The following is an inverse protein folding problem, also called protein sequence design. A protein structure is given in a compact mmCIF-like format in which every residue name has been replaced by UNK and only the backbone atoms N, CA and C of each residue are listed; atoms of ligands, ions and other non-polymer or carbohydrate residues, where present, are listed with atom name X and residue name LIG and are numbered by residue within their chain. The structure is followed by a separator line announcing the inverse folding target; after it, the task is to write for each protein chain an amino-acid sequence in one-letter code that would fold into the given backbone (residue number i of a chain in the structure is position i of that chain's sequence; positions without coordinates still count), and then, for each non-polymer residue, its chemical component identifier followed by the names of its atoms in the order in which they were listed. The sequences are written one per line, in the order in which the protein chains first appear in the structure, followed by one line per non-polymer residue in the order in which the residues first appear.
data_IF_811981985785
#
_entry.id   IF_811981985785
#
_cell.length_a   1.000
_cell.length_b   1.000
_cell.length_c   1.000
_cell.angle_alpha   90.00
_cell.angle_beta   90.00
_cell.angle_gamma   90.00
#
_symmetry.space_group_name_H-M   'P 1'
#
loop_
_entity.id
_entity.type
_entity.pdbx_description
1 polymer ?
#
# COMPACT_ATOMS: atom_id res chain seq x y z
N UNK A 1 -19.07 -22.46 -0.64
CA UNK A 1 -17.12 -23.12 -1.33
C UNK A 1 -16.65 -21.67 -1.75
N UNK A 2 -15.98 -21.13 -1.05
CA UNK A 2 -15.14 -19.86 -1.78
C UNK A 2 -14.17 -20.46 -2.25
N UNK A 3 -14.16 -20.25 -3.58
CA UNK A 3 -12.76 -20.63 -4.26
C UNK A 3 -11.87 -19.09 -4.34
N UNK A 4 -10.55 -20.40 -4.58
CA UNK A 4 -9.36 -18.84 -4.89
C UNK A 4 -9.50 -18.14 -6.16
N UNK A 5 -9.94 -18.39 -6.87
CA UNK A 5 -10.28 -17.71 -7.94
C UNK A 5 -11.59 -16.35 -7.75
N UNK A 6 -12.62 -17.07 -6.71
CA UNK A 6 -13.25 -15.56 -6.18
C UNK A 6 -12.72 -14.42 -5.15
N UNK A 7 -11.94 -15.51 -4.09
CA UNK A 7 -11.52 -14.64 -2.99
C UNK A 7 -10.30 -13.67 -3.68
N UNK A 8 -9.23 -14.24 -4.32
CA UNK A 8 -7.97 -13.38 -4.75
C UNK A 8 -8.74 -12.06 -5.24
N UNK A 9 -9.54 -11.78 -6.24
CA UNK A 9 -10.13 -10.19 -6.93
C UNK A 9 -10.86 -9.65 -5.98
N UNK A 10 -11.30 -10.20 -4.90
CA UNK A 10 -11.65 -9.76 -3.49
C UNK A 10 -10.85 -8.83 -2.73
N UNK A 11 -9.74 -9.65 -2.45
CA UNK A 11 -8.48 -9.19 -1.70
C UNK A 11 -7.82 -7.84 -2.54
N UNK A 12 -7.59 -7.91 -3.52
CA UNK A 12 -6.71 -7.14 -4.42
C UNK A 12 -7.73 -5.77 -4.89
N UNK A 13 -9.03 -6.26 -5.28
CA UNK A 13 -10.14 -5.10 -4.52
C UNK A 13 -9.91 -4.41 -3.65
N UNK A 14 -9.87 -4.81 -2.14
CA UNK A 14 -9.35 -4.04 -0.96
C UNK A 14 -8.65 -3.78 -0.84
N UNK A 15 -7.68 -4.25 -1.38
CA UNK A 15 -5.92 -3.43 -1.76
C UNK A 15 -5.91 -2.49 -1.79
N UNK A 16 -6.68 -1.69 -3.03
CA UNK A 16 -6.79 -0.82 -3.76
C UNK A 16 -7.89 0.35 -3.07
N UNK A 17 -9.02 -0.30 -2.58
CA UNK A 17 -9.87 0.08 -1.61
C UNK A 17 -9.53 1.03 -0.94
N UNK A 18 -8.17 0.53 -0.01
CA UNK A 18 -7.16 0.92 1.43
C UNK A 18 -6.10 1.82 1.04
N UNK A 19 -5.86 1.76 -0.02
CA UNK A 19 -4.64 2.73 -0.84
C UNK A 19 -5.46 4.18 -0.81
N UNK A 20 -6.34 3.68 -1.61
CA UNK A 20 -7.51 5.17 -1.47
C UNK A 20 -7.79 5.75 -0.35
N UNK A 21 -8.32 5.08 0.30
CA UNK A 21 -8.74 5.41 1.66
C UNK A 21 -7.24 6.21 2.61
N UNK A 22 -6.39 5.46 2.39
CA UNK A 22 -4.92 5.53 3.13
C UNK A 22 -4.65 7.55 2.52
N UNK A 23 -4.75 7.98 1.11
CA UNK A 23 -4.86 8.88 0.28
C UNK A 23 -5.71 10.06 0.70
N UNK A 24 -7.30 9.55 1.34
CA UNK A 24 -7.58 10.38 1.52
C UNK A 24 -8.02 10.61 3.28
N UNK A 25 -7.35 9.64 3.96
CA UNK A 25 -6.71 9.95 5.58
C UNK A 25 -5.50 10.80 5.56
N UNK A 26 -4.59 10.80 4.65
CA UNK A 26 -3.50 11.34 4.87
C UNK A 26 -4.01 13.28 3.89
N UNK A 27 -5.04 13.36 3.62
CA UNK A 27 -5.65 14.89 3.21
C UNK A 27 -6.50 14.92 4.11
N UNK A 28 -6.88 14.10 5.50
CA UNK A 28 -7.59 14.59 6.89
C UNK A 28 -9.29 14.34 5.67
N UNK A 29 -9.44 13.97 5.25
CA UNK A 29 -10.81 13.98 4.34
C UNK A 29 -11.54 12.25 4.93
N UNK A 30 -10.74 11.76 5.89
CA UNK A 30 -11.18 10.41 6.15
C UNK A 30 -10.74 9.44 7.47
N UNK A 31 -11.72 9.34 8.42
CA UNK A 31 -11.09 8.69 9.34
C UNK A 31 -9.95 7.30 9.18
N UNK A 32 -8.43 7.39 10.05
CA UNK A 32 -7.94 6.73 10.37
C UNK A 32 -7.96 5.30 10.71
N UNK A 33 -9.10 5.04 11.55
CA UNK A 33 -9.67 4.21 12.22
C UNK A 33 -10.80 3.59 11.19
N UNK A 34 -11.11 3.53 9.99
CA UNK A 34 -11.37 2.98 9.00
C UNK A 34 -10.76 2.78 8.23
N UNK A 35 -9.46 2.80 7.75
CA UNK A 35 -8.40 2.21 6.89
C UNK A 35 -7.84 1.29 8.38
N UNK A 36 -7.87 1.10 9.33
CA UNK A 36 -7.29 0.17 10.11
C UNK A 36 -8.27 -0.83 9.69
N UNK A 37 -9.70 -0.89 9.72
CA UNK A 37 -11.23 -1.69 9.98
C UNK A 37 -10.67 -2.78 8.65
N UNK A 38 -10.66 -2.03 7.61
CA UNK A 38 -10.37 -2.49 6.13
C UNK A 38 -8.99 -3.03 5.87
N UNK A 39 -8.24 -2.66 7.49
CA UNK A 39 -6.58 -3.35 6.83
C UNK A 39 -6.63 -4.75 7.81
N UNK A 40 -7.43 -4.65 8.25
CA UNK A 40 -7.50 -6.09 9.75
C UNK A 40 -8.37 -7.00 8.98
N UNK A 41 -9.01 -6.25 7.97
CA UNK A 41 -10.24 -7.64 6.78
C UNK A 41 -9.05 -7.94 5.99
N UNK A 42 -8.58 -6.85 5.42
CA UNK A 42 -7.97 -7.57 4.51
C UNK A 42 -6.69 -8.87 4.72
N UNK A 43 -6.12 -8.51 6.12
CA UNK A 43 -5.61 -9.52 6.35
C UNK A 43 -6.02 -11.18 7.12
N UNK A 44 -7.21 -10.17 7.13
CA UNK A 44 -8.16 -11.93 7.16
C UNK A 44 -8.30 -12.40 5.94
N UNK A 45 -8.14 -11.83 4.81
CA UNK A 45 -8.84 -12.52 3.51
C UNK A 45 -7.58 -12.98 3.28
N UNK A 46 -6.45 -12.46 3.17
CA UNK A 46 -5.16 -12.96 3.09
C UNK A 46 -4.76 -14.44 3.84
N UNK A 47 -5.22 -14.69 5.04
CA UNK A 47 -4.78 -16.27 5.92
C UNK A 47 -5.44 -16.66 5.55
N UNK A 48 -7.11 -16.35 4.88
CA UNK A 48 -7.88 -17.60 4.69
C UNK A 48 -7.39 -17.80 2.79
N UNK A 49 -7.18 -17.10 2.13
CA UNK A 49 -6.50 -17.73 0.62
C UNK A 49 -5.08 -18.34 1.30
N UNK A 50 -4.58 -17.92 2.34
CA UNK A 50 -2.96 -18.79 2.57
C UNK A 50 -4.18 -20.51 2.58
N UNK A 51 -4.84 -20.58 3.77
CA UNK A 51 -5.34 -21.71 3.84
C UNK A 51 -5.94 -22.95 2.71
N UNK A 52 -6.19 -21.93 1.76
CA UNK A 52 -7.40 -22.36 0.20
C UNK A 52 -5.95 -22.89 -0.44
N UNK A 53 -4.72 -22.05 -0.56
CA UNK A 53 -3.88 -22.31 -1.04
C UNK A 53 -3.01 -23.58 -0.76
N UNK A 54 -3.24 -23.87 0.60
CA UNK A 54 -2.66 -25.09 0.97
C UNK A 54 -3.11 -26.42 0.57
N UNK A 55 -4.38 -26.04 0.38
CA UNK A 55 -5.31 -26.99 -0.26
C UNK A 55 -5.14 -27.64 -1.60
N UNK A 56 -4.18 -26.93 -2.71
CA UNK A 56 -4.57 -26.99 -3.94
C UNK A 56 -3.30 -27.85 -4.32
N UNK A 57 -3.44 -28.46 -5.85
CA UNK A 57 -2.26 -29.39 -6.38
C UNK A 57 -1.14 -28.43 -6.66
N UNK A 58 -0.05 -29.48 -6.39
CA UNK A 58 1.36 -28.95 -6.22
C UNK A 58 1.99 -27.69 -7.61
N UNK A 59 1.45 -27.81 -8.53
CA UNK A 59 1.58 -27.04 -10.07
C UNK A 59 1.11 -25.95 -10.10
N UNK A 60 -0.03 -25.89 -9.81
CA UNK A 60 -0.56 -24.13 -9.23
C UNK A 60 -0.19 -23.39 -8.07
N UNK A 61 0.05 -24.22 -7.03
CA UNK A 61 0.53 -23.88 -5.69
C UNK A 61 1.16 -22.93 -5.46
N UNK A 62 2.74 -22.97 -6.08
CA UNK A 62 3.48 -22.36 -6.62
C UNK A 62 3.30 -20.83 -6.98
N UNK A 63 2.66 -20.86 -8.24
CA UNK A 63 2.19 -19.49 -8.64
C UNK A 63 1.13 -18.73 -7.75
N UNK A 64 0.48 -19.37 -7.07
CA UNK A 64 -0.59 -18.44 -5.80
C UNK A 64 0.02 -18.38 -4.47
N UNK A 65 0.80 -19.07 -4.28
CA UNK A 65 2.01 -18.45 -3.24
C UNK A 65 3.11 -17.50 -3.72
N UNK A 66 3.60 -16.99 -5.10
CA UNK A 66 4.02 -16.14 -5.34
C UNK A 66 2.91 -14.61 -4.90
N UNK A 67 1.54 -15.17 -5.69
CA UNK A 67 0.40 -14.30 -6.05
C UNK A 67 0.44 -13.36 -4.44
N UNK A 68 0.17 -14.71 -3.46
CA UNK A 68 0.16 -14.26 -2.08
C UNK A 68 1.22 -13.26 -1.02
N UNK A 69 2.43 -13.68 -1.85
CA UNK A 69 3.68 -13.03 -1.12
C UNK A 69 3.35 -11.41 -1.47
N UNK A 70 3.41 -11.19 -2.93
CA UNK A 70 2.81 -9.97 -3.10
C UNK A 70 1.81 -9.67 -2.73
N UNK A 71 0.78 -9.57 -2.56
CA UNK A 71 -0.47 -9.11 -1.64
C UNK A 71 -0.01 -9.03 -0.43
N UNK A 72 0.73 -10.12 0.56
CA UNK A 72 1.19 -9.92 2.17
C UNK A 72 2.43 -8.80 1.99
N UNK A 73 3.57 -8.26 1.17
CA UNK A 73 4.07 -7.23 0.97
C UNK A 73 3.19 -5.84 0.74
N UNK A 74 2.03 -5.94 0.40
CA UNK A 74 1.44 -5.20 -0.23
C UNK A 74 0.67 -4.56 1.69
N UNK A 75 0.16 -5.66 2.28
CA UNK A 75 -0.69 -5.24 3.17
C UNK A 75 0.60 -4.69 4.33
N UNK A 76 1.77 -5.27 4.60
CA UNK A 76 2.87 -5.00 5.43
C UNK A 76 2.97 -3.42 4.72
N UNK A 77 3.20 -3.28 3.62
CA UNK A 77 3.48 -1.73 3.58
C UNK A 77 2.37 -0.83 3.59
N UNK A 78 1.30 -1.35 3.40
CA UNK A 78 -0.18 -0.61 3.67
C UNK A 78 0.13 -0.39 5.53
N UNK A 79 -0.13 -1.25 6.02
CA UNK A 79 0.03 -0.97 7.42
C UNK A 79 1.10 -0.37 8.10
N UNK A 80 2.48 -0.55 7.55
CA UNK A 80 3.53 0.66 8.05
C UNK A 80 2.83 2.26 7.73
N UNK A 81 2.46 2.44 6.64
CA UNK A 81 2.44 3.54 6.22
C UNK A 81 1.23 4.44 7.43
N UNK A 82 0.15 3.26 7.39
CA UNK A 82 -0.99 3.92 8.90
C UNK A 82 -0.42 3.86 9.96
N UNK A 83 0.44 3.19 10.59
CA UNK A 83 1.16 3.44 11.94
C UNK A 83 1.79 4.55 11.33
N UNK A 84 2.82 5.04 10.28
CA UNK A 84 3.30 6.09 10.50
C UNK A 84 2.35 7.63 10.41
N UNK A 85 1.10 7.27 9.95
CA UNK A 85 0.47 8.25 10.39
C UNK A 85 0.22 8.86 11.71
N UNK A 86 -0.38 7.20 12.63
CA UNK A 86 -1.26 7.39 13.57
C UNK A 86 -0.61 7.80 14.72
N UNK A 87 1.05 7.67 14.66
CA UNK A 87 2.29 8.33 15.23
C UNK A 87 2.46 9.67 14.97
N UNK A 88 2.49 9.86 13.76
CA UNK A 88 2.55 11.50 13.55
C UNK A 88 1.38 12.62 13.97
N UNK A 89 0.05 11.56 14.32
CA UNK A 89 -0.92 12.52 15.53
C UNK A 89 -0.97 12.37 16.60
N UNK A 90 -0.24 11.36 17.16
CA UNK A 90 0.12 10.68 18.30
C UNK A 90 0.80 12.15 18.96
N UNK A 91 2.22 12.12 18.22
CA UNK A 91 2.84 13.16 18.57
C UNK A 91 2.77 14.16 18.78
N UNK A 92 1.18 14.92 17.48
CA UNK A 92 1.17 16.09 17.62
C UNK A 92 0.37 16.49 19.07
N UNK A 93 -0.26 15.07 18.85
CA UNK A 93 -1.04 15.64 19.99
C UNK A 93 -0.65 15.54 21.28
N UNK A 94 0.30 14.54 21.70
CA UNK A 94 1.04 14.90 22.78
C UNK A 94 2.14 16.58 23.81
N UNK A 95 2.21 16.87 21.82
CA UNK A 95 2.99 18.03 21.92
C UNK A 95 2.06 18.97 22.62
N UNK A 96 0.45 18.73 22.04
CA UNK A 96 0.04 20.07 22.41
C UNK A 96 -1.00 20.08 23.34
N UNK A 97 -0.63 18.90 24.57
CA UNK A 97 -1.07 18.39 25.85
C UNK A 97 0.34 18.75 26.79
N UNK A 98 1.33 18.72 26.45
CA UNK A 98 2.81 19.11 27.19
C UNK A 98 2.85 20.69 26.96
N UNK A 99 2.33 21.42 26.15
CA UNK A 99 2.24 23.10 25.56
C UNK A 99 1.29 23.26 26.40
N UNK A 100 -0.05 22.71 26.69
CA UNK A 100 -0.77 23.46 27.59
C UNK A 100 -0.45 22.87 29.19
N UNK A 101 0.00 21.84 29.53
CA UNK A 101 0.04 21.62 30.73
C UNK A 101 1.51 22.83 31.58
N UNK A 102 2.68 23.15 30.57
CA UNK A 102 3.44 24.16 30.64
C UNK A 102 2.79 25.56 30.54
N UNK A 103 2.03 25.64 29.68
CA UNK A 103 0.69 27.39 29.88
C UNK A 103 0.08 27.43 31.48
N UNK A 104 -0.36 25.93 31.71
CA UNK A 104 -1.11 26.13 32.74
C UNK A 104 -0.17 26.20 34.44
N UNK A 105 0.86 25.07 34.48
CA UNK A 105 2.33 26.05 35.34
C UNK A 105 2.62 27.62 35.17
N UNK A 106 2.33 27.87 34.67
CA UNK A 106 2.90 29.10 34.23
C UNK A 106 1.56 30.35 34.78
N UNK A 107 0.75 29.69 34.32
CA UNK A 107 -0.72 30.62 35.17
C UNK A 107 -0.34 30.74 36.48
N UNK A 108 0.01 29.57 37.24
CA UNK A 108 -0.03 29.31 38.50
C UNK A 108 0.95 30.17 39.73
N UNK A 109 1.78 30.65 38.55
CA UNK A 109 3.22 31.54 39.32
C UNK A 109 3.42 32.58 39.41
N UNK A 110 2.18 33.12 39.30
CA UNK A 110 2.73 34.81 39.35
C UNK A 110 2.01 35.51 40.40
N UNK A 111 3.22 36.19 40.87
CA UNK A 111 2.82 37.71 41.96
C UNK A 111 4.29 38.51 41.10
N UNK A 112 3.34 39.80 41.00
CA UNK A 112 3.98 40.95 40.33
C UNK A 112 5.16 41.45 40.55
N UNK A 113 6.71 41.92 39.89
CA UNK A 113 7.28 43.05 40.22
C UNK A 113 7.38 43.62 38.66
N UNK A 114 6.91 44.98 38.82
CA UNK A 114 6.95 45.86 37.40
C UNK A 114 8.60 45.78 37.02
N UNK A 115 9.08 45.44 37.59
CA UNK A 115 10.65 45.99 36.81
C UNK A 115 11.09 44.63 36.65
N UNK A 116 10.94 43.42 37.13
CA UNK A 116 11.28 42.16 36.28
C UNK A 116 10.35 42.21 35.07
N UNK A 117 9.23 42.80 35.26
CA UNK A 117 8.24 42.54 33.65
C UNK A 117 8.93 43.30 32.69
N UNK A 118 10.40 44.72 33.04
CA UNK A 118 10.66 45.29 31.97
C UNK A 118 11.78 44.77 31.42
N UNK A 119 12.74 44.37 32.46
CA UNK A 119 13.80 43.04 31.90
C UNK A 119 13.57 42.06 31.44
N UNK A 120 12.69 41.37 31.37
CA UNK A 120 11.77 40.35 30.70
C UNK A 120 11.28 40.73 29.37
N UNK A 121 10.98 41.93 29.58
CA UNK A 121 10.44 42.02 27.97
C UNK A 121 11.56 42.99 27.28
N UNK A 122 12.71 42.92 27.50
CA UNK A 122 13.40 43.30 26.51
C UNK A 122 14.20 41.46 26.37
N UNK A 123 14.25 40.89 26.79
CA UNK A 123 14.85 39.74 26.92
C UNK A 123 13.79 39.27 25.77
N UNK A 124 12.73 38.92 26.23
CA UNK A 124 11.50 38.56 25.47
C UNK A 124 11.40 39.23 23.71
N UNK A 125 11.89 40.46 23.96
CA UNK A 125 11.85 40.85 22.38
C UNK A 125 13.08 39.87 21.84
N UNK A 126 14.22 39.85 22.40
CA UNK A 126 15.69 38.97 21.81
C UNK A 126 15.33 37.53 21.98
N UNK A 127 14.26 36.97 22.60
CA UNK A 127 14.04 35.94 22.40
C UNK A 127 12.63 35.45 21.29
N UNK A 128 11.64 36.41 21.25
CA UNK A 128 11.10 36.54 19.92
C UNK A 128 11.56 36.86 18.39
N UNK A 129 12.62 37.70 18.38
CA UNK A 129 13.13 37.70 17.24
C UNK A 129 14.06 36.40 17.05
N UNK A 130 14.79 35.90 18.00
CA UNK A 130 15.31 34.45 17.12
C UNK A 130 14.50 33.40 16.76
N UNK A 131 12.99 33.19 17.60
CA UNK A 131 11.97 31.86 17.35
C UNK A 131 11.23 32.60 16.35
N UNK A 132 11.28 33.99 15.96
CA UNK A 132 10.92 34.24 14.30
C UNK A 132 11.85 33.98 13.14
N UNK A 133 12.89 34.37 13.95
CA UNK A 133 14.18 33.76 12.87
C UNK A 133 13.85 32.05 12.86
N UNK A 134 14.03 31.07 13.57
CA UNK A 134 13.89 29.95 13.28
C UNK A 134 12.65 29.74 12.89
N UNK A 135 11.52 30.33 13.32
CA UNK A 135 9.79 29.89 12.30
C UNK A 135 10.00 30.13 10.80
N UNK A 136 10.96 31.44 10.17
CA UNK A 136 11.35 32.02 9.34
C UNK A 136 11.76 30.80 8.07
N UNK A 137 12.53 29.96 9.48
CA UNK A 137 13.67 29.08 8.64
C UNK A 137 12.92 28.04 8.25
N UNK A 138 12.46 27.47 9.39
CA UNK A 138 11.45 26.19 9.60
C UNK A 138 10.15 26.66 8.39
N UNK A 139 9.59 27.65 8.09
CA UNK A 139 8.41 27.96 7.24
C UNK A 139 9.71 27.70 5.81
N UNK A 140 10.71 28.17 5.59
CA UNK A 140 11.02 28.16 4.26
C UNK A 140 11.71 26.55 4.12
N UNK A 141 11.95 25.86 4.96
CA UNK A 141 12.16 24.67 4.93
C UNK A 141 10.49 23.43 4.68
N UNK A 142 9.80 23.86 5.13
CA UNK A 142 8.62 23.21 5.03
C UNK A 142 7.98 23.59 3.76
N UNK A 143 8.03 24.98 2.94
CA UNK A 143 7.52 25.34 2.04
C UNK A 143 8.54 24.29 0.68
N UNK A 144 9.76 24.69 0.97
CA UNK A 144 10.27 23.73 0.06
C UNK A 144 10.29 22.06 0.16
N UNK A 145 10.08 21.85 1.05
CA UNK A 145 9.69 19.62 1.46
C UNK A 145 8.39 20.18 0.83
N UNK A 146 7.35 20.92 0.72
CA UNK A 146 5.67 20.54 0.09
C UNK A 146 6.12 20.33 -1.28
N UNK A 147 7.16 21.75 -1.86
CA UNK A 147 7.21 21.78 -3.28
C UNK A 147 7.92 20.65 -3.61
N UNK A 148 8.85 19.41 -3.12
CA UNK A 148 9.51 18.53 -3.16
C UNK A 148 8.65 17.78 -3.30
N UNK A 149 7.51 17.36 -2.10
CA UNK A 149 6.48 17.02 -2.12
C UNK A 149 5.73 16.54 -3.41
N UNK A 150 5.25 17.89 -3.40
CA UNK A 150 4.67 17.97 -4.98
C UNK A 150 5.03 17.59 -6.45
N UNK A 151 6.07 17.37 -6.31
CA UNK A 151 6.83 16.96 -7.29
C UNK A 151 6.76 15.30 -7.34
N UNK A 152 7.00 14.50 -6.15
CA UNK A 152 7.17 13.14 -5.68
C UNK A 152 5.64 12.71 -6.65
N UNK A 153 4.64 13.39 -5.70
CA UNK A 153 2.96 12.50 -5.97
C UNK A 153 2.96 12.86 -7.44
N UNK A 154 3.47 14.07 -8.61
CA UNK A 154 3.11 13.96 -9.67
C UNK A 154 4.09 13.06 -10.40
N UNK A 155 5.17 12.78 -10.05
CA UNK A 155 5.99 11.50 -10.44
C UNK A 155 5.25 10.31 -10.01
N UNK A 156 4.91 10.25 -8.62
CA UNK A 156 3.90 8.94 -8.42
C UNK A 156 2.64 9.21 -9.34
N UNK A 157 1.80 9.75 -9.10
CA UNK A 157 0.65 10.03 -10.21
C UNK A 157 0.95 9.41 -11.48
N UNK A 158 1.90 9.99 -12.25
CA UNK A 158 2.43 9.52 -13.41
C UNK A 158 2.61 7.98 -13.76
N UNK A 159 3.17 7.11 -12.62
CA UNK A 159 3.55 6.17 -12.44
C UNK A 159 2.21 5.26 -12.23
N UNK A 160 1.42 5.66 -11.66
CA UNK A 160 -0.02 5.36 -11.22
C UNK A 160 -0.95 5.38 -12.56
N UNK A 161 -0.75 6.35 -13.68
CA UNK A 161 -1.01 6.78 -14.72
C UNK A 161 -0.79 5.48 -15.66
N UNK A 162 0.77 5.21 -15.37
CA UNK A 162 1.21 4.65 -16.35
C UNK A 162 0.69 3.38 -15.89
N UNK A 163 0.77 2.69 -14.66
CA UNK A 163 0.35 1.61 -14.33
C UNK A 163 -1.13 1.02 -14.71
N UNK A 164 -2.14 1.96 -14.70
CA UNK A 164 -3.64 2.00 -15.20
C UNK A 164 -3.99 1.72 -16.87
N UNK A 165 -2.88 2.23 -17.41
CA UNK A 165 -2.20 1.95 -18.66
C UNK A 165 -1.40 0.61 -19.11
N UNK A 166 -1.01 0.10 -18.46
CA UNK A 166 -0.54 -1.28 -17.81
C UNK A 166 -1.45 -2.36 -17.65
N UNK A 167 -2.51 -1.82 -16.48
CA UNK A 167 -4.02 -2.32 -16.06
C UNK A 167 -4.55 -2.91 -17.40
N UNK A 168 -4.17 -2.16 -18.80
CA UNK A 168 -4.59 -2.28 -20.11
C UNK A 168 -3.80 -3.11 -20.51
N UNK A 169 -2.73 -3.39 -20.30
CA UNK A 169 -1.46 -4.67 -20.65
C UNK A 169 -1.88 -5.75 -19.85
N UNK A 170 -2.39 -5.70 -18.19
CA UNK A 170 -2.87 -6.64 -17.47
C UNK A 170 -3.35 -7.79 -18.33
N UNK A 171 -3.96 -7.58 -19.09
CA UNK A 171 -4.98 -9.21 -19.79
C UNK A 171 -3.40 -9.48 -20.43
N UNK A 172 -2.85 -8.69 -21.29
CA UNK A 172 -1.41 -9.80 -21.91
C UNK A 172 -0.56 -10.61 -21.06
N UNK A 173 -0.10 -10.09 -19.83
CA UNK A 173 0.60 -10.67 -18.99
C UNK A 173 -0.43 -11.71 -18.30
N UNK A 174 -1.54 -11.44 -17.91
CA UNK A 174 -2.02 -12.58 -17.16
C UNK A 174 -2.29 -14.27 -18.42
N UNK A 175 -2.27 -13.54 -19.79
CA UNK A 175 -1.87 -14.43 -21.01
C UNK A 175 -0.68 -15.01 -21.20
N UNK A 176 0.58 -14.24 -20.56
CA UNK A 176 1.69 -15.12 -20.69
C UNK A 176 2.02 -15.82 -19.50
N UNK A 177 1.25 -16.02 -18.65
CA UNK A 177 1.47 -17.19 -17.35
C UNK A 177 0.46 -18.48 -17.75
N UNK A 178 -0.89 -18.44 -18.40
CA UNK A 178 -1.44 -19.08 -18.88
C UNK A 178 -1.03 -19.87 -20.42
N UNK A 179 -0.35 -19.10 -20.76
CA UNK A 179 0.14 -19.77 -22.07
C UNK A 179 1.13 -20.86 -21.63
N UNK A 180 2.12 -20.65 -21.19
CA UNK A 180 2.94 -21.57 -20.64
C UNK A 180 2.02 -23.16 -20.26
N UNK A 181 1.20 -23.37 -19.37
CA UNK A 181 0.11 -24.59 -19.82
C UNK A 181 -0.67 -24.57 -20.72
N UNK A 182 -0.70 -23.76 -21.64
CA UNK A 182 -2.07 -23.93 -22.41
C UNK A 182 -0.98 -24.82 -23.75
N UNK A 183 0.08 -24.10 -23.76
CA UNK A 183 1.48 -24.93 -24.97
C UNK A 183 1.87 -25.75 -24.47
N UNK A 184 1.77 -26.15 -23.02
CA UNK A 184 2.19 -27.45 -22.72
C UNK A 184 1.58 -28.99 -23.30
N UNK A 185 -0.36 -28.15 -22.96
CA UNK A 185 -1.46 -29.10 -23.04
C UNK A 185 -1.65 -29.15 -24.88
N UNK A 186 -1.15 -28.11 -25.49
CA UNK A 186 -1.16 -28.14 -27.26
C UNK A 186 -0.20 -28.83 -27.52
N UNK A 187 1.28 -28.80 -27.19
CA UNK A 187 2.06 -30.15 -27.75
C UNK A 187 1.78 -31.24 -27.09
N UNK A 188 0.94 -31.61 -26.02
CA UNK A 188 1.00 -33.05 -25.51
C UNK A 188 -0.37 -33.35 -26.41
N UNK A 189 -1.15 -32.43 -26.83
CA UNK A 189 -2.61 -33.51 -27.59
C UNK A 189 -2.20 -33.65 -29.05
N UNK A 190 -1.21 -32.61 -29.58
CA UNK A 190 -0.83 -33.01 -30.87
C UNK A 190 0.40 -34.04 -31.27
N UNK A 191 0.78 -34.73 -30.28
CA UNK A 191 1.63 -35.57 -30.10
C UNK A 191 0.53 -37.03 -30.21
N UNK A 192 -0.56 -36.70 -29.60
CA UNK A 192 -1.43 -37.62 -29.41
C UNK A 192 -2.18 -38.04 -30.87
N UNK A 193 -2.40 -37.15 -31.56
CA UNK A 193 -2.90 -37.44 -32.84
C UNK A 193 -2.15 -37.59 -33.91
N UNK A 194 -0.93 -37.30 -33.67
CA UNK A 194 0.03 -37.88 -34.88
C UNK A 194 0.77 -39.45 -34.21
N UNK A 195 0.80 -39.58 -33.04
CA UNK A 195 0.84 -41.10 -33.26
C UNK A 195 -0.62 -41.82 -33.19
N UNK A 196 -1.75 -41.48 -33.32
CA UNK A 196 -2.82 -42.09 -33.80
C UNK A 196 -3.29 -42.45 -35.09
N UNK A 197 -2.94 -41.23 -36.09
CA UNK A 197 -3.26 -40.94 -37.81
C UNK A 197 -1.82 -42.07 -37.90
N UNK A 198 -0.57 -41.96 -37.45
CA UNK A 198 0.60 -43.06 -38.05
C UNK A 198 -0.09 -44.44 -37.90
N UNK A 199 -0.83 -44.83 -36.56
CA UNK A 199 -0.71 -46.14 -36.55
C UNK A 199 -2.06 -46.28 -37.34
N UNK A 200 -3.01 -45.50 -37.47
CA UNK A 200 -4.31 -45.58 -38.46
C UNK A 200 -3.85 -46.20 -40.05
N UNK A 201 -2.49 -45.28 -40.78
CA UNK A 201 -2.19 -45.43 -41.52
C UNK A 201 -1.29 -46.73 -41.67
N UNK A 202 -0.19 -46.92 -40.93
CA UNK A 202 0.30 -48.05 -40.94
C UNK A 202 -0.97 -49.67 -40.78
N UNK A 203 -1.73 -49.79 -40.29
CA UNK A 203 -2.61 -50.38 -40.03
C UNK A 203 -3.76 -50.70 -41.59
N UNK A 204 -4.26 -49.20 -41.74
CA UNK A 204 -4.56 -49.56 -43.13
C UNK A 204 -3.98 -50.34 -44.52
N UNK A 205 -2.68 -49.85 -44.47
CA UNK A 205 -1.37 -50.39 -45.52
C UNK A 205 -1.48 -51.96 -45.15
N UNK A 206 -1.62 -52.70 -43.84
CA UNK A 206 -1.14 -54.11 -43.86
C UNK A 206 -2.35 -54.55 -43.95
N UNK A 207 -3.71 -54.34 -44.16
CA UNK A 207 -5.19 -54.79 -44.35
C UNK A 207 -5.51 -54.83 -46.09
N UNK A 208 -4.85 -53.70 -47.06
CA UNK A 208 -4.42 -53.82 -48.04
C UNK A 208 -3.73 -54.61 -48.89
N UNK A 209 -2.67 -55.50 -48.39
CA UNK A 209 -1.57 -56.37 -48.44
C UNK A 209 -2.25 -58.15 -48.33
#
# INVERSE_FOLDING_TARGET
MTSIVELFPKARRLSFDLRTLLQYVERGHASPDDAGMNLEEFGRQLDVLESLVGQERPTQREDWRRKLRELRNEHAFLRDQLGRFDQGRRKVGQEAKEREELLARRHAALPSSVMDAYAEEGSSLLRSRRMVGDYLQTGQASLTSLVEQRSRLKNAHRKVLDMANILGLSNSILRVSDRRQAVDRLLVLGGIIVTSVFLWWMWGRRVAS
#
